data_IF_425116492368
#
_entry.id   IF_425116492368
#
_cell.length_a   1.000
_cell.length_b   1.000
_cell.length_c   1.000
_cell.angle_alpha   90.00
_cell.angle_beta   90.00
_cell.angle_gamma   90.00
#
_symmetry.space_group_name_H-M   'P 1'
#
loop_
_entity.id
_entity.type
_entity.pdbx_description
1 polymer ?
#
# COMPACT_ATOMS: atom_id res chain seq x y z
N UNK A 1 48.28 50.02 -31.74
CA UNK A 1 47.56 48.46 -32.17
C UNK A 1 46.38 48.53 -30.60
N UNK A 2 45.40 47.74 -31.34
CA UNK A 2 44.06 47.89 -30.52
C UNK A 2 44.15 47.14 -29.06
N UNK A 3 43.69 47.74 -28.09
CA UNK A 3 43.27 46.66 -27.00
C UNK A 3 42.04 46.65 -26.42
N UNK A 4 41.40 44.96 -27.22
CA UNK A 4 40.30 45.23 -27.35
C UNK A 4 39.54 44.73 -25.62
N UNK A 5 38.90 45.35 -25.52
CA UNK A 5 38.02 45.70 -24.26
C UNK A 5 37.23 43.62 -23.87
N UNK A 6 37.21 43.40 -23.20
CA UNK A 6 35.90 42.12 -23.19
C UNK A 6 35.41 42.05 -22.30
N UNK A 7 34.20 42.58 -22.77
CA UNK A 7 32.99 42.47 -20.74
C UNK A 7 32.32 41.07 -21.18
N UNK A 8 32.91 40.41 -20.41
CA UNK A 8 31.84 38.67 -20.57
C UNK A 8 30.72 39.03 -19.37
N UNK A 9 29.56 39.38 -19.78
CA UNK A 9 28.13 39.65 -19.36
C UNK A 9 27.90 38.01 -19.34
N UNK A 10 27.76 37.80 -18.17
CA UNK A 10 27.62 36.09 -17.81
C UNK A 10 25.96 36.10 -17.31
N UNK A 11 25.18 36.42 -18.49
CA UNK A 11 23.87 36.16 -18.45
C UNK A 11 23.63 34.79 -17.65
N UNK A 12 23.02 34.78 -16.40
CA UNK A 12 22.48 33.97 -15.70
C UNK A 12 21.20 33.49 -16.11
N UNK A 13 20.93 32.80 -16.77
CA UNK A 13 19.22 32.35 -16.50
C UNK A 13 19.08 31.71 -15.66
N UNK A 14 18.38 32.16 -14.95
CA UNK A 14 17.27 31.39 -13.77
C UNK A 14 16.29 30.76 -14.52
N UNK A 15 16.94 29.48 -15.01
CA UNK A 15 16.01 28.39 -14.98
C UNK A 15 15.29 27.97 -13.64
N UNK A 16 13.74 28.27 -13.50
CA UNK A 16 12.99 27.71 -12.54
C UNK A 16 13.66 26.78 -11.67
N UNK A 17 14.24 26.48 -10.92
CA UNK A 17 14.58 24.92 -9.96
C UNK A 17 13.07 25.02 -9.55
N UNK A 18 12.22 23.77 -10.03
CA UNK A 18 10.82 24.03 -9.16
C UNK A 18 11.33 23.37 -7.73
N UNK A 19 11.50 24.17 -6.90
CA UNK A 19 12.42 23.89 -5.34
C UNK A 19 10.98 23.13 -5.12
N UNK A 20 11.36 22.29 -4.40
CA UNK A 20 10.50 20.85 -3.35
C UNK A 20 11.32 21.41 -1.96
N UNK A 21 10.72 22.49 -1.31
CA UNK A 21 10.91 22.46 -0.15
C UNK A 21 10.54 21.66 0.99
N UNK A 22 11.38 21.01 2.01
CA UNK A 22 11.22 19.79 3.17
C UNK A 22 10.67 20.89 4.33
N UNK A 23 9.43 20.84 4.84
CA UNK A 23 8.52 21.48 5.95
C UNK A 23 8.78 20.27 7.17
N UNK A 24 10.25 20.15 8.06
CA UNK A 24 10.15 19.62 9.22
C UNK A 24 8.79 19.98 10.26
N UNK A 25 8.08 18.73 10.60
CA UNK A 25 7.77 18.89 11.91
C UNK A 25 8.12 17.83 13.52
N UNK A 26 8.68 17.03 12.97
CA UNK A 26 9.35 16.31 14.21
C UNK A 26 10.80 15.91 13.94
N UNK A 27 10.89 15.94 12.60
CA UNK A 27 12.36 15.20 12.22
C UNK A 27 12.42 16.98 11.19
N UNK A 28 14.25 16.89 11.85
CA UNK A 28 14.38 17.81 10.93
C UNK A 28 14.71 17.63 9.20
N UNK A 29 15.15 15.92 9.29
CA UNK A 29 15.56 15.25 7.68
C UNK A 29 14.16 15.07 7.27
N UNK A 30 14.12 15.23 5.89
CA UNK A 30 13.42 14.38 5.16
C UNK A 30 12.53 13.01 5.55
N UNK A 31 11.80 12.40 5.99
CA UNK A 31 12.04 10.97 6.42
C UNK A 31 10.30 10.89 6.05
N UNK A 32 10.01 9.17 6.17
CA UNK A 32 8.68 8.68 5.05
C UNK A 32 7.54 8.78 6.42
N UNK A 33 6.29 8.96 6.33
CA UNK A 33 5.48 8.76 7.02
C UNK A 33 5.39 7.23 8.03
N UNK A 34 5.00 7.16 8.76
CA UNK A 34 5.21 5.89 9.11
C UNK A 34 3.73 5.82 9.95
N UNK A 35 3.12 4.57 9.57
CA UNK A 35 1.58 3.59 9.93
C UNK A 35 2.36 2.57 10.42
N UNK A 36 2.03 2.49 11.75
CA UNK A 36 2.26 1.27 12.63
C UNK A 36 0.72 0.64 13.43
N UNK A 37 0.90 -0.66 13.49
CA UNK A 37 -0.28 -1.32 14.63
C UNK A 37 0.46 -0.86 15.62
N UNK A 38 -0.81 -0.64 16.87
CA UNK A 38 -0.34 -0.60 18.02
C UNK A 38 -0.97 -1.58 18.82
N UNK A 39 -2.27 -2.45 18.31
CA UNK A 39 -3.09 -3.52 18.75
C UNK A 39 -3.82 -4.09 17.60
N UNK A 40 -4.25 -5.22 17.95
CA UNK A 40 -5.05 -5.74 17.09
C UNK A 40 -5.52 -7.03 17.65
N UNK A 41 -6.99 -7.24 17.84
CA UNK A 41 -7.45 -8.78 17.75
C UNK A 41 -8.65 -8.74 16.67
N UNK A 42 -9.49 -9.69 16.89
CA UNK A 42 -10.25 -10.39 15.94
C UNK A 42 -11.10 -9.30 15.11
N UNK A 43 -12.06 -8.29 16.90
CA UNK A 43 -13.01 -7.22 15.95
C UNK A 43 -12.43 -5.89 15.51
N UNK A 44 -11.22 -5.69 16.37
CA UNK A 44 -10.36 -4.23 16.76
C UNK A 44 -8.81 -4.11 16.42
N UNK A 45 -8.12 -3.01 15.70
CA UNK A 45 -7.33 -2.85 15.20
C UNK A 45 -7.52 -1.42 15.88
N UNK A 46 -6.17 -0.68 15.96
CA UNK A 46 -5.39 0.28 16.97
C UNK A 46 -4.19 0.39 15.66
N UNK A 47 -4.98 1.86 14.92
CA UNK A 47 -3.35 2.28 14.37
C UNK A 47 -3.26 3.38 14.01
N UNK A 48 -1.11 3.27 14.43
CA UNK A 48 -0.95 4.94 15.07
C UNK A 48 -0.40 5.43 13.38
N UNK A 49 -0.86 6.67 12.74
CA UNK A 49 -0.37 7.37 11.93
C UNK A 49 0.59 8.82 12.23
N UNK A 50 1.86 8.53 11.84
CA UNK A 50 3.23 9.86 12.21
C UNK A 50 3.58 10.31 11.45
N UNK A 51 3.55 11.84 10.86
CA UNK A 51 4.34 12.38 9.89
C UNK A 51 5.09 13.35 10.45
N UNK A 52 6.88 13.09 10.17
CA UNK A 52 8.00 13.88 10.66
C UNK A 52 7.59 15.15 9.92
N UNK A 53 7.33 15.39 8.58
CA UNK A 53 7.15 16.48 7.73
C UNK A 53 6.59 16.37 6.96
N UNK A 54 6.95 17.16 5.41
CA UNK A 54 6.07 16.77 4.53
C UNK A 54 7.08 18.30 3.67
N UNK A 55 6.61 17.34 2.21
CA UNK A 55 6.91 18.91 1.29
C UNK A 55 6.28 19.24 0.36
N UNK A 56 6.22 20.97 0.20
CA UNK A 56 5.19 21.61 -0.39
C UNK A 56 6.61 22.17 -1.72
N UNK A 57 5.96 21.65 -3.17
CA UNK A 57 6.35 21.62 -4.49
C UNK A 57 5.79 23.30 -4.88
N UNK A 58 6.56 24.42 -5.31
CA UNK A 58 5.72 25.22 -6.11
C UNK A 58 5.37 24.83 -7.41
N UNK A 59 3.88 24.88 -7.59
CA UNK A 59 3.77 24.99 -8.93
C UNK A 59 3.19 26.70 -9.35
N UNK A 60 3.00 27.16 -10.68
CA UNK A 60 2.48 27.93 -11.68
C UNK A 60 0.69 27.65 -11.72
N UNK A 61 -0.11 28.34 -11.28
CA UNK A 61 -1.48 28.52 -11.81
C UNK A 61 -1.98 29.73 -12.79
N UNK A 62 -3.44 29.69 -12.80
CA UNK A 62 -4.15 30.87 -13.68
C UNK A 62 -3.95 32.13 -12.14
N UNK A 63 -3.80 31.60 -11.05
CA UNK A 63 -4.24 32.55 -10.08
C UNK A 63 -2.66 32.77 -9.15
N UNK A 64 -1.85 32.63 -9.73
CA UNK A 64 -0.44 32.85 -9.65
C UNK A 64 -0.05 31.39 -8.92
N UNK A 65 0.89 31.93 -8.33
CA UNK A 65 1.79 30.58 -7.11
C UNK A 65 0.95 30.04 -6.29
N UNK A 66 1.15 28.54 -6.74
CA UNK A 66 0.67 27.98 -5.46
C UNK A 66 1.24 26.34 -5.11
N UNK A 67 0.73 25.99 -4.06
CA UNK A 67 1.72 24.16 -3.49
C UNK A 67 0.91 23.32 -3.61
N UNK A 68 1.59 22.02 -4.27
CA UNK A 68 1.43 20.92 -4.02
C UNK A 68 1.96 20.42 -2.69
N UNK A 69 1.32 19.76 -2.17
CA UNK A 69 1.76 18.98 -0.76
C UNK A 69 2.08 17.40 -1.21
N UNK A 70 3.30 17.13 -0.50
CA UNK A 70 3.93 15.91 -0.94
C UNK A 70 4.35 15.21 0.14
N UNK A 71 4.19 14.01 0.65
CA UNK A 71 4.80 12.83 1.44
C UNK A 71 4.98 11.74 0.81
N UNK A 72 5.83 10.97 1.03
CA UNK A 72 6.44 9.87 0.86
C UNK A 72 5.71 8.21 0.84
N UNK A 73 5.55 7.44 0.07
CA UNK A 73 4.17 6.83 0.81
C UNK A 73 3.01 6.88 0.20
N UNK A 74 2.45 8.05 -0.27
CA UNK A 74 0.98 8.52 -0.21
C UNK A 74 0.56 8.42 -1.54
N UNK A 75 -0.84 8.56 -1.71
CA UNK A 75 -1.86 8.54 -2.66
C UNK A 75 -2.42 9.89 -3.28
N UNK A 76 -3.12 10.35 -3.99
CA UNK A 76 -3.68 11.42 -4.13
C UNK A 76 -5.08 11.80 -4.06
N UNK A 77 -6.14 12.30 -3.29
CA UNK A 77 -7.49 12.09 -3.17
C UNK A 77 -7.96 12.15 -4.52
N UNK A 78 -7.69 12.86 -5.59
CA UNK A 78 -8.03 12.93 -7.23
C UNK A 78 -9.32 13.67 -7.45
N UNK A 79 -10.19 14.05 -6.35
CA UNK A 79 -11.51 15.22 -6.64
C UNK A 79 -10.78 16.47 -7.53
N UNK A 80 -11.27 16.36 -9.07
CA UNK A 80 -10.25 17.07 -9.87
C UNK A 80 -10.91 18.77 -9.54
N UNK A 81 -10.64 19.50 -9.12
CA UNK A 81 -11.08 21.37 -8.86
C UNK A 81 -10.63 21.32 -7.58
N UNK A 82 -11.09 20.35 -6.54
CA UNK A 82 -10.70 20.44 -4.95
C UNK A 82 -9.51 20.37 -4.96
N UNK A 83 -8.60 21.12 -3.64
CA UNK A 83 -7.36 21.18 -2.98
C UNK A 83 -6.51 19.99 -3.01
N UNK A 84 -5.30 19.66 -3.89
CA UNK A 84 -4.98 18.55 -4.21
C UNK A 84 -4.12 18.25 -3.05
N UNK A 85 -4.68 17.74 -1.77
CA UNK A 85 -4.43 16.91 -0.91
C UNK A 85 -3.89 15.36 -0.50
N UNK A 86 -2.85 14.85 -0.17
CA UNK A 86 -2.27 13.60 -0.31
C UNK A 86 -2.85 13.04 0.91
N UNK A 87 -3.18 11.36 0.38
CA UNK A 87 -4.25 10.40 2.11
C UNK A 87 -3.16 9.14 1.76
N UNK A 88 -3.20 8.86 2.94
CA UNK A 88 -2.46 7.00 3.31
C UNK A 88 -3.29 6.21 3.49
N UNK A 89 -3.10 4.51 3.22
CA UNK A 89 -3.99 3.93 3.23
C UNK A 89 -3.05 3.05 4.16
N UNK A 90 -4.30 1.88 5.03
CA UNK A 90 -3.26 0.67 4.97
C UNK A 90 -4.68 -0.17 4.98
N UNK A 91 -4.27 -1.72 4.71
CA UNK A 91 -5.13 -3.03 4.59
C UNK A 91 -4.96 -3.27 6.13
N UNK A 92 -6.18 -3.82 6.30
CA UNK A 92 -6.14 -4.47 7.66
C UNK A 92 -7.21 -5.70 7.04
N UNK A 93 -6.75 -6.77 7.59
CA UNK A 93 -7.87 -8.43 8.01
C UNK A 93 -8.69 -7.63 9.32
N UNK A 94 -9.97 -8.53 8.89
CA UNK A 94 -11.44 -7.68 9.21
C UNK A 94 -11.99 -9.22 9.70
N UNK A 95 -13.37 -9.11 10.40
CA UNK A 95 -13.82 -10.34 10.60
C UNK A 95 -14.08 -10.89 9.80
N UNK A 96 -14.83 -12.20 9.20
CA UNK A 96 -15.23 -13.12 7.98
C UNK A 96 -16.34 -12.45 7.54
N UNK A 97 -17.95 -11.64 8.33
CA UNK A 97 -19.00 -11.00 8.46
C UNK A 97 -19.19 -9.84 8.99
N UNK A 98 -17.94 -8.89 9.47
CA UNK A 98 -17.90 -7.97 10.49
C UNK A 98 -18.34 -6.60 9.40
N UNK A 99 -19.25 -6.06 9.83
CA UNK A 99 -19.38 -4.67 9.16
C UNK A 99 -18.45 -3.43 10.39
N UNK A 100 -17.72 -2.89 9.74
CA UNK A 100 -16.75 -2.16 10.13
C UNK A 100 -16.67 -0.65 10.43
N UNK A 101 -16.46 0.05 11.52
CA UNK A 101 -16.13 1.30 11.63
C UNK A 101 -14.80 1.93 11.68
N UNK A 102 -14.93 3.28 11.79
CA UNK A 102 -13.36 3.95 11.99
C UNK A 102 -13.69 4.97 13.21
N UNK A 103 -13.32 4.84 14.11
CA UNK A 103 -13.10 6.38 14.82
C UNK A 103 -11.60 6.69 15.30
N UNK A 104 -11.34 8.33 15.52
CA UNK A 104 -10.84 8.95 16.26
C UNK A 104 -9.92 8.82 17.13
N UNK A 105 -8.88 8.32 17.82
CA UNK A 105 -8.91 7.78 19.22
C UNK A 105 -8.13 8.79 19.79
N UNK A 106 -7.23 9.24 19.27
CA UNK A 106 -6.29 10.83 19.44
C UNK A 106 -5.65 11.70 18.03
N UNK A 107 -5.68 12.77 18.28
CA UNK A 107 -5.07 13.29 17.09
C UNK A 107 -4.68 14.63 17.51
N UNK A 108 -2.71 14.95 17.11
CA UNK A 108 -2.32 16.17 17.22
C UNK A 108 -2.10 16.56 15.74
N UNK A 109 -2.50 17.94 15.62
CA UNK A 109 -1.72 18.85 14.30
C UNK A 109 -1.34 20.39 14.45
N UNK A 110 -0.16 20.81 13.50
CA UNK A 110 -0.43 22.05 13.28
C UNK A 110 -0.44 22.89 12.33
N UNK A 111 -1.18 23.85 12.39
CA UNK A 111 -1.80 25.01 11.11
C UNK A 111 -0.64 25.82 10.62
N UNK A 112 -0.92 25.74 9.43
CA UNK A 112 0.46 26.86 8.58
C UNK A 112 -0.58 27.83 7.99
N UNK A 113 -0.42 28.55 8.55
CA UNK A 113 -0.99 29.95 7.42
C UNK A 113 -0.36 30.38 6.17
N UNK A 114 -1.26 31.51 5.27
CA UNK A 114 -0.77 31.93 3.73
C UNK A 114 -0.40 30.66 3.26
N UNK A 115 -0.62 29.80 2.85
CA UNK A 115 -0.68 28.68 1.88
C UNK A 115 -1.28 28.29 0.95
N UNK A 116 -1.11 28.84 -0.04
CA UNK A 116 -1.85 28.64 -1.40
C UNK A 116 -1.84 27.17 -2.09
N UNK A 117 -3.13 26.45 -1.76
CA UNK A 117 -2.91 24.60 -1.93
C UNK A 117 -3.47 25.15 -3.59
N UNK A 118 -2.35 24.24 -4.72
CA UNK A 118 -3.12 23.89 -6.06
C UNK A 118 -4.39 22.86 -5.92
N UNK A 119 -5.42 23.66 -7.25
CA UNK A 119 -6.64 22.47 -7.41
C UNK A 119 -6.08 21.11 -7.66
N UNK A 120 -6.59 19.88 -7.36
CA UNK A 120 -6.24 18.87 -8.06
C UNK A 120 -6.71 18.85 -9.50
N UNK A 121 -5.67 18.00 -10.48
CA UNK A 121 -6.25 18.26 -11.84
C UNK A 121 -7.44 16.48 -12.01
N UNK A 122 -7.56 15.85 -11.27
CA UNK A 122 -7.97 15.05 -10.99
C UNK A 122 -7.58 13.76 -11.73
N UNK A 123 -8.18 12.45 -12.30
CA UNK A 123 -7.56 11.76 -12.79
C UNK A 123 -7.24 11.90 -14.35
N UNK A 124 -6.35 11.21 -14.88
CA UNK A 124 -6.18 11.31 -16.92
C UNK A 124 -5.86 9.79 -16.97
N UNK A 125 -6.28 9.43 -18.24
CA UNK A 125 -5.78 8.46 -19.10
C UNK A 125 -4.01 8.50 -19.63
N UNK A 126 -3.79 7.70 -20.23
CA UNK A 126 -2.28 7.69 -20.42
C UNK A 126 -1.71 8.27 -21.32
N UNK A 127 -2.93 8.66 -21.83
CA UNK A 127 -2.80 9.28 -23.53
C UNK A 127 -2.82 11.02 -23.59
N UNK A 128 -3.30 11.54 -22.02
CA UNK A 128 -2.99 13.27 -21.98
C UNK A 128 -1.95 13.61 -21.07
N UNK A 129 -0.74 14.28 -21.39
CA UNK A 129 0.26 14.99 -20.75
C UNK A 129 -0.61 15.52 -20.05
N UNK A 130 -0.29 15.16 -18.18
CA UNK A 130 -0.13 16.02 -17.46
C UNK A 130 0.15 17.43 -17.38
N UNK A 131 1.09 17.89 -18.12
CA UNK A 131 1.53 19.42 -17.92
C UNK A 131 0.91 20.54 -18.77
N UNK A 132 0.13 19.69 -20.08
CA UNK A 132 -0.95 20.32 -20.82
C UNK A 132 -2.54 20.65 -20.24
N UNK A 133 -2.76 19.81 -19.30
CA UNK A 133 -4.14 20.50 -18.34
C UNK A 133 -3.92 21.18 -17.46
N UNK A 134 -4.64 22.84 -17.58
CA UNK A 134 -4.47 23.39 -16.31
C UNK A 134 -4.61 23.36 -14.85
N UNK A 135 -5.00 23.77 -14.40
CA UNK A 135 -5.19 23.60 -12.74
C UNK A 135 -6.83 24.44 -12.82
N UNK A 136 -7.77 23.80 -12.75
CA UNK A 136 -8.73 24.54 -12.38
C UNK A 136 -9.62 24.32 -11.01
N UNK A 137 -10.12 25.54 -10.18
CA UNK A 137 -10.37 25.59 -9.23
C UNK A 137 -11.74 25.14 -8.92
N UNK A 138 -12.24 24.47 -7.80
CA UNK A 138 -13.40 23.75 -7.77
C UNK A 138 -14.41 25.07 -6.93
N UNK A 139 -15.74 23.84 -6.39
CA UNK A 139 -16.79 24.84 -5.71
C UNK A 139 -15.86 24.99 -3.87
N UNK A 140 -14.92 23.99 -4.07
CA UNK A 140 -14.70 23.73 -2.44
C UNK A 140 -13.45 25.33 -1.99
N UNK A 141 -13.01 25.77 -3.14
CA UNK A 141 -12.11 27.26 -2.88
C UNK A 141 -13.10 28.35 -2.79
N UNK A 142 -14.27 28.37 -2.70
CA UNK A 142 -15.55 29.46 -2.41
C UNK A 142 -15.83 29.23 -0.62
N UNK A 143 -15.76 27.90 -0.31
CA UNK A 143 -16.37 27.85 0.71
C UNK A 143 -15.28 27.86 2.32
N UNK A 144 -15.55 28.36 3.34
CA UNK A 144 -14.77 28.01 4.43
C UNK A 144 -15.00 27.52 5.37
N UNK A 145 -14.27 26.13 5.16
CA UNK A 145 -14.28 24.83 5.59
C UNK A 145 -13.14 24.50 5.57
N UNK A 146 -12.63 23.47 6.06
CA UNK A 146 -11.78 22.52 5.86
C UNK A 146 -12.13 20.76 5.07
N UNK A 147 -11.14 20.62 3.76
CA UNK A 147 -11.26 20.04 2.83
C UNK A 147 -9.99 19.17 3.06
N UNK A 148 -10.31 17.47 2.83
CA UNK A 148 -11.73 16.95 3.34
C UNK A 148 -11.89 17.43 4.54
N UNK A 149 -13.08 17.38 5.50
CA UNK A 149 -13.61 17.08 6.49
C UNK A 149 -13.12 15.77 7.44
N UNK A 150 -13.31 14.64 6.56
CA UNK A 150 -13.49 13.72 7.45
C UNK A 150 -11.91 13.20 7.55
N UNK A 151 -11.24 12.22 8.76
CA UNK A 151 -9.62 12.16 8.97
C UNK A 151 -9.99 10.91 8.74
N UNK A 152 -10.19 9.87 8.25
CA UNK A 152 -10.43 8.83 8.16
C UNK A 152 -11.75 8.26 7.64
N UNK A 153 -11.35 6.98 6.71
CA UNK A 153 -12.76 6.61 6.35
C UNK A 153 -12.25 4.60 5.51
N UNK A 154 -13.11 3.86 5.76
CA UNK A 154 -13.21 2.81 5.30
C UNK A 154 -13.43 2.22 3.68
N UNK A 155 -12.68 2.39 2.99
CA UNK A 155 -13.24 1.42 1.95
C UNK A 155 -14.40 0.26 1.52
N UNK A 156 -14.97 -0.44 0.87
CA UNK A 156 -15.18 -1.64 0.44
C UNK A 156 -14.30 -2.43 0.72
N UNK A 157 -15.19 -3.91 1.43
CA UNK A 157 -14.23 -5.15 2.00
C UNK A 157 -13.48 -6.01 1.09
N UNK A 158 -12.69 -6.33 0.96
CA UNK A 158 -12.14 -7.49 -0.11
C UNK A 158 -12.04 -9.22 0.11
N UNK A 159 -11.67 -9.95 -0.56
CA UNK A 159 -11.27 -10.83 -0.10
C UNK A 159 -10.46 -11.37 -0.79
N UNK A 160 -9.44 -11.61 -0.11
CA UNK A 160 -7.62 -12.05 -0.04
C UNK A 160 -7.74 -13.23 -0.39
N UNK A 161 -7.45 -14.01 -1.00
CA UNK A 161 -8.22 -15.87 -0.74
C UNK A 161 -8.36 -16.41 0.59
N UNK A 162 -7.56 -16.51 1.27
CA UNK A 162 -7.85 -16.87 3.08
C UNK A 162 -8.49 -15.99 4.14
N UNK A 163 -8.22 -14.61 3.90
CA UNK A 163 -8.92 -13.20 4.22
C UNK A 163 -9.84 -12.28 3.78
N UNK A 164 -10.63 -12.20 4.36
CA UNK A 164 -11.51 -10.58 4.46
C UNK A 164 -10.47 -9.89 4.83
N UNK A 165 -10.19 -8.46 3.70
CA UNK A 165 -9.45 -7.27 4.50
C UNK A 165 -9.66 -6.20 3.77
N UNK A 166 -9.71 -5.22 4.44
CA UNK A 166 -10.26 -3.39 4.35
C UNK A 166 -9.42 -2.48 4.30
N UNK A 167 -10.02 -1.67 3.52
CA UNK A 167 -8.42 -0.27 3.24
C UNK A 167 -9.53 0.83 4.09
N UNK A 168 -8.26 0.80 5.14
CA UNK A 168 -8.25 1.97 5.53
C UNK A 168 -7.83 3.09 4.84
N UNK A 169 -8.16 4.49 4.86
CA UNK A 169 -7.86 5.32 4.35
C UNK A 169 -7.68 6.97 5.56
N UNK A 170 -6.79 7.25 5.66
CA UNK A 170 -6.73 8.30 6.34
C UNK A 170 -5.79 9.30 5.60
N UNK A 171 -6.68 10.95 5.84
CA UNK A 171 -6.72 12.11 5.54
C UNK A 171 -5.67 12.88 6.51
N UNK A 172 -4.32 12.99 6.52
CA UNK A 172 -3.05 13.31 7.09
C UNK A 172 -3.57 15.54 7.55
N UNK A 173 -3.84 15.36 5.73
CA UNK A 173 -4.06 17.02 5.64
C UNK A 173 -5.26 17.46 5.03
N UNK A 174 -5.59 18.64 5.84
CA UNK A 174 -6.64 19.41 5.29
C UNK A 174 -6.44 20.62 5.11
N UNK A 175 -7.22 21.41 4.28
CA UNK A 175 -6.86 22.73 3.55
C UNK A 175 -8.24 23.67 4.09
N UNK A 176 -8.16 24.65 4.39
CA UNK A 176 -9.43 25.98 4.33
C UNK A 176 -8.43 26.46 3.64
N UNK A 177 -9.28 26.89 2.08
CA UNK A 177 -8.65 27.49 0.91
C UNK A 177 -9.33 29.25 1.37
N UNK A 178 -10.58 29.54 2.24
CA UNK A 178 -10.65 31.09 2.63
C UNK A 178 -9.38 31.75 3.84
N UNK A 179 -9.22 30.98 4.32
CA UNK A 179 -8.31 31.06 5.56
C UNK A 179 -6.92 30.77 5.11
N UNK A 180 -6.72 30.50 4.23
CA UNK A 180 -5.69 29.80 3.48
C UNK A 180 -5.12 29.07 4.56
N UNK A 181 -5.33 27.86 5.27
CA UNK A 181 -4.61 27.58 6.19
C UNK A 181 -4.65 26.07 6.16
N UNK A 182 -3.31 25.47 5.99
CA UNK A 182 -2.97 24.04 5.70
C UNK A 182 -2.95 23.34 7.21
N UNK A 183 -3.63 22.69 7.39
CA UNK A 183 -3.84 22.22 8.93
C UNK A 183 -3.02 20.30 8.59
N UNK A 184 -2.45 20.28 9.25
CA UNK A 184 -1.43 18.67 8.76
C UNK A 184 -1.51 17.93 10.44
N UNK A 185 -1.64 16.92 10.28
CA UNK A 185 -2.11 15.89 11.49
C UNK A 185 -0.73 14.95 11.36
N UNK A 186 0.46 15.60 12.13
CA UNK A 186 1.08 14.72 12.51
C UNK A 186 1.20 13.53 13.52
N UNK A 187 0.44 13.45 14.28
CA UNK A 187 0.14 12.43 14.80
C UNK A 187 -1.37 12.20 15.38
N UNK A 188 -1.98 10.67 14.99
CA UNK A 188 -2.95 10.45 14.90
C UNK A 188 -3.07 9.01 14.73
N UNK A 189 -4.17 8.51 15.98
CA UNK A 189 -4.33 7.61 16.51
C UNK A 189 -6.09 6.79 15.98
N UNK A 190 -6.15 6.30 15.14
CA UNK A 190 -7.65 5.47 14.26
C UNK A 190 -7.78 4.31 15.06
N UNK A 191 -8.56 4.39 15.49
CA UNK A 191 -9.33 3.01 15.49
C UNK A 191 -10.37 2.24 14.38
N UNK A 192 -10.23 1.30 14.31
CA UNK A 192 -11.41 0.07 13.22
C UNK A 192 -12.07 -0.85 14.09
N UNK A 193 -13.06 -0.65 14.10
CA UNK A 193 -13.75 -1.63 14.96
C UNK A 193 -15.12 -2.21 14.77
N UNK A 194 -15.67 -3.55 14.72
CA UNK A 194 -16.87 -4.28 14.41
C UNK A 194 -17.97 -3.04 15.00
N UNK A 195 -18.99 -2.83 13.82
CA UNK A 195 -20.28 -2.16 14.57
C UNK A 195 -21.54 -3.45 14.89
N UNK A 196 -21.60 -4.64 13.35
CA UNK A 196 -22.36 -5.67 13.49
C UNK A 196 -21.67 -6.52 12.73
N UNK A 197 -22.47 -8.14 12.60
CA UNK A 197 -22.36 -9.19 11.93
C UNK A 197 -23.22 -9.37 10.63
N UNK A 198 -22.85 -8.21 10.13
CA UNK A 198 -23.72 -8.81 8.21
C UNK A 198 -23.05 -7.17 7.76
N UNK A 199 -21.58 -7.20 7.21
CA UNK A 199 -20.68 -6.30 6.69
C UNK A 199 -20.44 -7.14 5.46
N UNK A 200 -20.95 -5.82 3.99
CA UNK A 200 -20.73 -6.90 2.89
C UNK A 200 -19.67 -7.44 2.44
N UNK A 201 -20.03 -8.34 1.23
CA UNK A 201 -18.73 -9.67 1.13
C UNK A 201 -18.18 -10.02 1.75
N UNK A 202 -18.92 -10.79 2.46
CA UNK A 202 -18.65 -11.83 3.87
C UNK A 202 -17.74 -12.69 3.69
N UNK A 203 -17.11 -13.27 4.32
CA UNK A 203 -16.07 -14.50 3.76
C UNK A 203 -16.70 -16.05 4.77
N UNK A 204 -17.38 -16.91 3.67
CA UNK A 204 -17.79 -18.04 4.02
C UNK A 204 -16.53 -18.98 4.51
N UNK A 205 -16.33 -19.52 5.72
CA UNK A 205 -15.25 -20.45 6.08
C UNK A 205 -16.38 -21.94 6.40
N UNK A 206 -16.22 -22.61 5.65
CA UNK A 206 -17.14 -24.17 6.11
C UNK A 206 -16.47 -25.01 6.73
N UNK A 207 -15.06 -24.46 7.56
CA UNK A 207 -13.86 -26.07 7.59
C UNK A 207 -13.89 -25.25 9.16
N UNK A 208 -14.15 -24.15 9.49
CA UNK A 208 -13.51 -23.55 10.36
C UNK A 208 -11.93 -23.53 10.70
N UNK A 209 -11.28 -23.74 10.11
CA UNK A 209 -9.67 -23.86 10.03
C UNK A 209 -9.04 -23.40 8.85
N UNK A 210 -8.55 -22.24 9.19
CA UNK A 210 -7.56 -21.76 7.76
C UNK A 210 -6.06 -22.36 7.62
N UNK A 211 -5.91 -23.20 6.51
CA UNK A 211 -5.09 -23.29 5.97
C UNK A 211 -4.19 -22.77 5.22
N UNK A 212 -3.52 -22.24 5.47
CA UNK A 212 -2.74 -20.94 5.16
C UNK A 212 -1.33 -21.39 4.25
N UNK A 213 -1.67 -21.02 2.95
CA UNK A 213 -0.15 -22.26 1.96
C UNK A 213 1.08 -20.98 2.01
N UNK A 214 1.82 -21.71 2.52
CA UNK A 214 3.18 -21.33 2.75
C UNK A 214 3.73 -19.50 2.01
N UNK A 215 3.43 -20.18 0.75
CA UNK A 215 3.61 -18.69 -0.97
C UNK A 215 2.50 -17.31 -0.06
N UNK A 216 1.47 -17.52 0.60
CA UNK A 216 0.93 -16.56 1.16
C UNK A 216 0.90 -16.34 2.16
N UNK A 217 1.60 -16.21 3.14
CA UNK A 217 2.66 -16.06 4.00
C UNK A 217 3.02 -14.49 3.97
N UNK A 218 3.97 -14.89 2.97
CA UNK A 218 4.75 -13.35 2.60
C UNK A 218 3.68 -12.22 1.93
N UNK A 219 2.47 -12.75 1.13
CA UNK A 219 1.66 -11.98 0.37
C UNK A 219 1.03 -11.22 1.76
N UNK A 220 0.40 -11.73 2.71
CA UNK A 220 -0.25 -11.36 3.83
C UNK A 220 0.41 -10.38 4.61
N UNK A 221 1.98 -10.47 4.80
CA UNK A 221 2.58 -10.46 5.84
C UNK A 221 3.20 -8.81 5.22
N UNK A 222 3.11 -8.53 4.01
CA UNK A 222 3.28 -7.30 3.24
C UNK A 222 2.31 -6.52 2.91
N UNK A 223 0.87 -7.06 2.71
CA UNK A 223 -0.53 -6.69 2.32
C UNK A 223 -0.93 -6.10 3.34
N UNK A 224 -1.47 -6.66 4.93
CA UNK A 224 -2.08 -6.23 5.89
C UNK A 224 -0.92 -6.25 7.17
N UNK A 225 -1.54 -4.98 7.44
CA UNK A 225 -0.79 -4.34 8.59
C UNK A 225 -0.80 -5.59 9.99
N UNK A 226 -2.53 -5.81 10.52
CA UNK A 226 -2.90 -6.75 11.23
C UNK A 226 -2.55 -8.10 11.15
N UNK A 227 -1.43 -8.48 10.24
CA UNK A 227 -1.50 -10.13 10.05
C UNK A 227 -0.14 -10.83 10.94
N UNK A 228 -0.81 -11.61 11.62
CA UNK A 228 0.24 -12.22 11.97
C UNK A 228 0.30 -14.14 12.27
N UNK A 229 1.68 -14.02 11.72
CA UNK A 229 1.84 -15.75 11.72
C UNK A 229 1.89 -16.52 12.72
N UNK A 230 1.60 -16.29 14.11
CA UNK A 230 1.64 -16.97 15.47
C UNK A 230 0.68 -17.88 15.01
N UNK A 231 -0.72 -17.66 14.56
CA UNK A 231 -2.23 -18.19 14.41
C UNK A 231 -1.61 -19.28 13.54
N UNK A 232 -0.68 -19.68 13.00
CA UNK A 232 -0.23 -20.68 12.08
C UNK A 232 1.32 -21.15 12.03
N UNK A 233 1.86 -22.22 12.57
CA UNK A 233 3.03 -23.12 12.48
C UNK A 233 3.60 -23.05 10.73
N UNK A 234 3.64 -22.26 10.32
CA UNK A 234 4.22 -22.92 9.28
C UNK A 234 4.76 -24.51 8.93
N UNK A 235 4.56 -25.10 7.84
CA UNK A 235 5.89 -26.11 8.24
C UNK A 235 7.02 -25.32 7.16
N UNK A 236 7.83 -25.46 7.73
CA UNK A 236 8.84 -24.37 6.90
C UNK A 236 9.65 -25.07 5.93
N UNK A 237 8.65 -26.32 5.27
CA UNK A 237 9.21 -26.47 4.16
C UNK A 237 8.13 -26.78 2.73
N UNK A 238 8.76 -25.91 1.55
CA UNK A 238 8.31 -26.43 0.59
C UNK A 238 8.54 -27.53 0.17
N UNK A 239 7.42 -28.57 0.52
CA UNK A 239 8.16 -29.82 0.41
C UNK A 239 8.11 -30.47 -1.52
N UNK A 240 9.71 -31.23 -1.37
CA UNK A 240 9.34 -31.23 -2.82
C UNK A 240 8.54 -31.93 -3.43
N UNK A 241 7.88 -32.18 -4.73
CA UNK A 241 7.13 -32.74 -5.45
C UNK A 241 7.91 -34.08 -5.90
N UNK A 242 7.66 -35.27 -5.62
CA UNK A 242 7.84 -36.27 -6.25
C UNK A 242 6.95 -37.00 -6.66
N UNK A 243 7.36 -36.87 -8.02
CA UNK A 243 6.53 -37.98 -9.22
C UNK A 243 7.08 -39.17 -9.60
N UNK A 244 6.40 -40.05 -8.89
CA UNK A 244 6.60 -41.49 -9.10
C UNK A 244 6.34 -42.31 -10.13
N UNK A 245 6.89 -42.49 -11.36
CA UNK A 245 6.54 -43.22 -12.80
C UNK A 245 6.91 -44.05 -13.35
N UNK A 246 5.87 -45.14 -14.27
CA UNK A 246 6.81 -46.15 -14.71
C UNK A 246 7.34 -45.55 -16.16
N UNK A 247 8.71 -46.37 -16.46
CA UNK A 247 9.97 -46.10 -17.22
C UNK A 247 9.06 -45.21 -18.42
N UNK A 248 8.12 -46.71 -18.64
CA UNK A 248 7.74 -46.11 -19.99
C UNK A 248 6.97 -45.32 -20.35
N UNK A 249 6.31 -44.20 -19.29
CA UNK A 249 5.41 -43.05 -19.26
C UNK A 249 6.21 -41.90 -18.03
N UNK A 250 7.73 -41.83 -18.30
CA UNK A 250 8.70 -40.98 -18.01
C UNK A 250 8.99 -40.15 -19.13
N UNK A 251 8.64 -40.19 -20.26
CA UNK A 251 9.13 -39.76 -21.11
C UNK A 251 7.99 -38.56 -21.45
N UNK A 252 6.27 -39.25 -21.32
CA UNK A 252 5.36 -38.61 -21.58
C UNK A 252 5.06 -37.35 -20.12
N UNK A 253 5.59 -37.57 -18.99
CA UNK A 253 5.64 -36.96 -17.95
C UNK A 253 6.45 -35.74 -17.54
N UNK A 254 7.72 -36.28 -18.29
CA UNK A 254 8.81 -34.94 -18.20
C UNK A 254 8.13 -33.32 -18.51
N UNK A 255 7.46 -33.27 -19.09
CA UNK A 255 6.62 -31.78 -19.16
C UNK A 255 5.75 -31.72 -18.58
N UNK A 256 5.55 -32.53 -17.55
CA UNK A 256 4.43 -31.83 -16.40
C UNK A 256 5.55 -31.38 -15.18
N UNK A 257 6.61 -32.14 -14.69
CA UNK A 257 7.73 -32.08 -13.91
C UNK A 257 8.40 -30.72 -14.37
N UNK A 258 9.30 -30.15 -15.60
CA UNK A 258 9.75 -29.09 -16.12
C UNK A 258 8.48 -28.18 -16.11
N UNK A 259 7.46 -27.98 -16.21
CA UNK A 259 5.96 -27.22 -15.64
C UNK A 259 6.28 -26.98 -14.11
N UNK A 260 5.55 -28.20 -13.65
CA UNK A 260 5.98 -27.80 -12.01
C UNK A 260 7.20 -26.61 -11.14
N UNK A 261 8.48 -27.18 -11.57
CA UNK A 261 9.68 -26.48 -11.49
C UNK A 261 9.51 -25.29 -12.49
N UNK A 262 9.02 -24.92 -13.36
CA UNK A 262 8.88 -23.30 -13.85
C UNK A 262 8.52 -21.80 -12.91
N UNK A 263 7.23 -22.71 -12.18
CA UNK A 263 6.17 -21.94 -11.74
C UNK A 263 7.07 -22.23 -9.68
N UNK A 264 8.16 -22.70 -9.61
CA UNK A 264 8.52 -22.23 -8.32
C UNK A 264 8.13 -23.47 -7.05
N UNK A 265 7.55 -24.81 -8.09
CA UNK A 265 7.57 -26.12 -7.35
C UNK A 265 8.44 -26.75 -7.51
N UNK A 266 9.29 -27.40 -6.61
CA UNK A 266 10.92 -28.32 -6.74
C UNK A 266 10.09 -29.45 -6.65
N UNK A 267 10.31 -29.94 -8.35
CA UNK A 267 9.45 -31.58 -8.34
C UNK A 267 10.81 -32.34 -8.91
N UNK A 268 10.74 -33.27 -8.79
CA UNK A 268 11.84 -34.58 -8.56
C UNK A 268 11.05 -36.01 -9.26
N UNK A 269 11.34 -36.54 -10.17
CA UNK A 269 10.92 -37.84 -11.15
C UNK A 269 11.72 -38.99 -10.80
N UNK A 270 11.15 -39.88 -10.25
CA UNK A 270 11.38 -41.17 -10.28
C UNK A 270 11.25 -42.49 -10.30
N UNK A 271 11.90 -43.18 -11.20
CA UNK A 271 11.19 -44.60 -11.50
C UNK A 271 10.84 -45.43 -11.02
N UNK A 272 9.57 -46.45 -11.41
CA UNK A 272 9.54 -47.65 -10.62
C UNK A 272 9.95 -48.83 -10.35
N UNK A 273 11.41 -48.65 -11.50
CA UNK A 273 12.41 -49.23 -11.57
C UNK A 273 13.54 -48.95 -10.44
N UNK A 274 13.19 -47.95 -9.77
CA UNK A 274 14.52 -47.67 -8.95
C UNK A 274 13.59 -47.78 -7.35
N UNK A 275 12.27 -47.44 -7.63
CA UNK A 275 11.25 -47.40 -6.20
C UNK A 275 11.03 -48.84 -6.03
N UNK A 276 10.88 -49.54 -6.48
CA UNK A 276 10.22 -50.88 -6.95
C UNK A 276 8.51 -50.81 -7.01
N UNK A 277 8.15 -51.74 -7.66
CA UNK A 277 6.94 -52.14 -7.89
C UNK A 277 5.94 -52.46 -7.19
N UNK A 278 6.24 -52.55 -6.14
CA UNK A 278 5.09 -53.28 -4.60
C UNK A 278 4.94 -51.85 -4.16
N UNK A 279 3.40 -52.04 -3.35
CA UNK A 279 2.53 -50.87 -2.46
C UNK A 279 4.16 -50.39 -1.33
N UNK A 280 4.87 -51.76 -0.95
CA UNK A 280 5.58 -51.64 0.14
C UNK A 280 7.09 -51.66 -0.07
N UNK A 281 7.18 -51.36 -1.31
CA UNK A 281 8.20 -50.91 -1.59
C UNK A 281 7.93 -49.51 -2.13
N UNK A 282 7.58 -48.81 -2.74
CA UNK A 282 7.04 -47.92 -2.69
C UNK A 282 6.96 -46.69 -1.87
N UNK A 283 5.97 -47.03 -0.81
CA UNK A 283 5.94 -46.55 0.89
C UNK A 283 7.18 -46.66 1.40
N UNK A 284 7.93 -47.44 1.28
CA UNK A 284 9.21 -47.73 1.50
C UNK A 284 10.44 -45.91 1.14
N UNK A 285 9.98 -46.44 -0.06
CA UNK A 285 11.01 -44.96 -0.92
C UNK A 285 10.47 -43.72 -0.47
N UNK A 286 9.23 -43.46 -0.73
CA UNK A 286 8.96 -42.44 -0.18
C UNK A 286 8.63 -42.02 1.39
N UNK A 287 8.79 -42.74 2.07
CA UNK A 287 9.32 -42.36 3.61
C UNK A 287 11.00 -42.52 3.89
N UNK A 288 11.48 -43.01 2.85
CA UNK A 288 13.06 -42.78 3.19
C UNK A 288 13.16 -41.37 2.56
N UNK A 289 12.74 -41.03 1.28
CA UNK A 289 12.24 -39.84 0.94
C UNK A 289 12.16 -38.32 1.68
N UNK A 290 11.11 -38.41 2.12
CA UNK A 290 10.98 -37.60 3.47
C UNK A 290 11.39 -37.63 4.91
N UNK A 291 12.52 -38.43 5.31
CA UNK A 291 13.00 -38.54 5.88
C UNK A 291 14.67 -38.03 6.13
N UNK A 292 14.86 -37.83 4.80
CA UNK A 292 16.28 -37.36 3.86
C UNK A 292 16.39 -36.44 3.49
N UNK A 293 15.48 -35.71 3.31
CA UNK A 293 14.74 -34.50 2.69
C UNK A 293 14.68 -33.73 3.30
#
# INVERSE_FOLDING_TARGET
MKRFLLVLLVLFSYGSLNASTWNPITLPEPARAEITLQSSDVQHSVIRLQIPGFHLRQVQTDKGRAFVVDIENSSRILKAGAPDLAKLTASVIIPDDGLMSTRIVSSSYTDYENIEIAPSKGNFTRDIDPSSVPYAWGPEYQINRFWPETLSELREPYILRDFRGQTLVVYPFQYNPVTKTLRVYHDLTVEIYQVAANGANPLINTTGKRHITEEFHRVYARHFLNYSPTDYTPVDDFGKLLVISHPDFMNAMQPYVSWKNSIGIPTEMVSTAITGNTTTAIQNYITNYFNTN
#
